data_IF_628566445430
#
_entry.id   IF_628566445430
#
_cell.length_a   1.000
_cell.length_b   1.000
_cell.length_c   1.000
_cell.angle_alpha   90.00
_cell.angle_beta   90.00
_cell.angle_gamma   90.00
#
_symmetry.space_group_name_H-M   'P 1'
#
loop_
_entity.id
_entity.type
_entity.pdbx_description
1 polymer ?
#
# COMPACT_ATOMS: atom_id res chain seq x y z
N UNK A 1 -13.10 -23.71 -36.15
CA UNK A 1 -13.46 -23.24 -34.72
C UNK A 1 -11.50 -22.53 -34.43
N UNK A 2 -11.71 -21.27 -34.52
CA UNK A 2 -11.93 -20.66 -32.92
C UNK A 2 -11.42 -20.61 -31.78
N UNK A 3 -10.74 -20.13 -30.80
CA UNK A 3 -10.00 -18.46 -31.12
C UNK A 3 -9.21 -17.98 -30.30
N UNK A 4 -8.15 -18.16 -29.56
CA UNK A 4 -7.14 -17.63 -29.05
C UNK A 4 -7.16 -18.06 -26.89
N UNK A 5 -6.02 -17.78 -26.42
CA UNK A 5 -4.68 -16.48 -26.18
C UNK A 5 -3.48 -17.33 -26.18
N UNK A 6 -2.10 -16.69 -25.64
CA UNK A 6 -2.03 -15.82 -26.02
C UNK A 6 -1.55 -15.02 -24.69
N UNK A 7 -0.56 -14.90 -24.09
CA UNK A 7 -0.03 -13.95 -23.48
C UNK A 7 -0.43 -14.18 -21.90
N UNK A 8 0.23 -14.70 -21.06
CA UNK A 8 0.79 -14.04 -19.82
C UNK A 8 2.51 -13.85 -19.23
N UNK A 9 2.92 -13.41 -20.35
CA UNK A 9 4.70 -12.83 -20.29
C UNK A 9 3.86 -11.24 -19.71
N UNK A 10 3.14 -11.40 -18.98
CA UNK A 10 2.37 -9.47 -18.74
C UNK A 10 1.56 -9.83 -17.42
N UNK A 11 1.66 -9.81 -15.98
CA UNK A 11 0.59 -9.91 -15.44
C UNK A 11 1.32 -9.49 -13.43
N UNK A 12 1.83 -7.94 -13.84
CA UNK A 12 2.26 -7.53 -12.81
C UNK A 12 0.69 -6.77 -12.16
N UNK A 13 0.28 -7.72 -11.44
CA UNK A 13 -1.16 -7.74 -10.73
C UNK A 13 -1.68 -6.38 -11.10
N UNK A 14 -2.69 -6.04 -11.49
CA UNK A 14 -3.63 -4.66 -11.69
C UNK A 14 -4.09 -4.42 -10.23
N UNK A 15 -3.98 -5.04 -9.31
CA UNK A 15 -4.77 -4.98 -7.83
C UNK A 15 -3.78 -3.31 -7.46
N UNK A 16 -4.92 -2.61 -6.93
CA UNK A 16 -4.24 -1.30 -6.24
C UNK A 16 -3.41 -1.82 -5.21
N UNK A 17 -2.19 -0.79 -5.50
CA UNK A 17 -0.77 -1.02 -4.94
C UNK A 17 -0.74 0.14 -3.57
N UNK A 18 -0.92 -0.45 -2.06
CA UNK A 18 -1.21 0.28 -1.17
C UNK A 18 0.25 0.55 -0.33
N UNK A 19 0.40 1.76 0.14
CA UNK A 19 1.29 2.00 1.14
C UNK A 19 0.72 2.32 2.70
N UNK A 20 0.65 1.81 3.58
CA UNK A 20 0.54 2.03 4.71
C UNK A 20 1.46 2.39 5.95
N UNK A 21 1.07 3.67 6.42
CA UNK A 21 1.58 4.18 7.40
C UNK A 21 0.67 4.08 8.89
N UNK A 22 1.39 3.84 9.97
CA UNK A 22 0.63 3.94 11.23
C UNK A 22 1.40 4.28 12.22
N UNK A 23 0.92 5.17 13.48
CA UNK A 23 1.81 5.45 14.76
C UNK A 23 1.54 4.11 15.82
N UNK A 24 0.69 3.33 15.46
CA UNK A 24 0.50 1.99 16.37
C UNK A 24 0.80 1.05 15.13
N UNK A 25 1.07 -0.04 16.25
CA UNK A 25 1.25 -1.38 15.56
C UNK A 25 -0.29 -2.09 15.37
N UNK A 26 -0.95 -2.10 15.78
CA UNK A 26 -2.44 -2.43 15.62
C UNK A 26 -2.80 -2.04 14.66
N UNK A 27 -3.37 -0.26 14.56
CA UNK A 27 -4.12 0.17 13.59
C UNK A 27 -3.15 0.25 12.10
N UNK A 28 -1.50 -0.40 11.96
CA UNK A 28 -1.43 -0.62 10.98
C UNK A 28 -1.32 -1.83 10.41
N UNK A 29 -1.88 -3.19 11.60
CA UNK A 29 -1.99 -4.23 10.86
C UNK A 29 -3.41 -4.63 10.68
N UNK A 30 -4.88 -3.87 11.25
CA UNK A 30 -5.73 -3.35 10.67
C UNK A 30 -5.93 -2.82 9.35
N UNK A 31 -5.27 -1.81 9.16
CA UNK A 31 -4.98 -0.88 7.69
C UNK A 31 -4.62 -2.19 6.43
N UNK A 32 -3.99 -2.74 7.01
CA UNK A 32 -3.43 -4.23 6.02
C UNK A 32 -4.17 -5.03 6.01
N UNK A 33 -5.02 -5.84 6.92
CA UNK A 33 -5.93 -6.49 6.71
C UNK A 33 -7.17 -6.52 5.68
N UNK A 34 -7.57 -4.79 6.06
CA UNK A 34 -8.50 -4.31 4.87
C UNK A 34 -8.30 -4.06 3.28
N UNK A 35 -7.01 -3.62 3.72
CA UNK A 35 -6.80 -3.46 1.91
C UNK A 35 -6.60 -4.70 1.10
N UNK A 36 -6.31 -5.93 1.77
CA UNK A 36 -6.03 -7.03 1.36
C UNK A 36 -7.23 -7.64 1.15
N UNK A 37 -8.30 -7.63 2.43
CA UNK A 37 -9.66 -7.96 1.79
C UNK A 37 -10.20 -7.64 1.23
N UNK A 38 -10.40 -5.87 0.81
CA UNK A 38 -10.31 -5.25 -0.90
C UNK A 38 -9.67 -5.79 -1.72
N UNK A 39 -9.38 -6.77 -2.01
CA UNK A 39 -8.58 -7.18 -3.33
C UNK A 39 -7.21 -6.40 -3.62
N UNK A 40 -6.74 -5.52 -2.46
CA UNK A 40 -6.05 -4.92 -2.85
C UNK A 40 -4.30 -5.22 -2.77
N UNK A 41 -3.15 -5.14 -3.04
CA UNK A 41 -1.87 -5.25 -2.40
C UNK A 41 -1.44 -3.90 -1.58
N UNK A 42 -0.35 -4.48 -0.54
CA UNK A 42 0.27 -3.57 0.03
C UNK A 42 2.28 -3.76 -0.09
N UNK A 43 2.28 -2.45 -1.05
CA UNK A 43 3.60 -2.25 -1.04
C UNK A 43 4.54 -2.02 0.21
N UNK A 44 4.48 -1.82 1.24
CA UNK A 44 4.87 -1.94 2.59
C UNK A 44 4.00 -1.50 3.64
N UNK A 45 4.00 -1.59 5.02
CA UNK A 45 3.40 -1.07 6.05
C UNK A 45 4.78 -0.80 6.67
N UNK A 46 4.56 0.79 6.96
CA UNK A 46 5.66 0.94 7.85
C UNK A 46 5.43 2.26 9.31
N UNK A 47 6.00 2.56 10.18
CA UNK A 47 5.67 3.42 11.00
C UNK A 47 5.61 4.60 10.68
N UNK A 48 4.84 5.54 10.91
CA UNK A 48 4.77 7.08 10.29
C UNK A 48 5.98 7.78 10.21
N UNK A 49 6.77 7.56 11.30
CA UNK A 49 8.24 8.13 11.33
C UNK A 49 9.17 8.41 10.03
N UNK A 50 8.77 6.84 9.31
CA UNK A 50 9.48 6.96 8.15
C UNK A 50 8.62 7.27 6.62
N UNK A 51 7.47 7.77 6.78
CA UNK A 51 6.31 8.82 5.80
C UNK A 51 7.33 9.17 4.95
N UNK A 52 7.72 10.39 5.38
CA UNK A 52 8.46 11.49 4.89
C UNK A 52 9.51 10.74 3.60
N UNK A 53 10.92 9.71 4.04
CA UNK A 53 11.59 9.01 3.66
C UNK A 53 11.09 8.69 2.54
N UNK A 54 9.97 7.68 2.88
CA UNK A 54 9.50 6.53 2.35
C UNK A 54 8.43 7.16 0.41
N UNK A 55 8.33 8.23 0.84
CA UNK A 55 7.46 9.12 0.35
C UNK A 55 8.25 9.84 -0.72
N UNK A 56 9.39 10.20 -0.53
CA UNK A 56 10.11 11.01 -0.84
C UNK A 56 11.43 9.54 -2.15
N UNK A 57 11.20 8.58 -2.00
CA UNK A 57 11.55 7.77 -2.67
C UNK A 57 10.41 7.16 -3.77
N UNK A 58 10.50 8.00 -5.42
CA UNK A 58 9.40 7.37 -6.06
C UNK A 58 9.14 5.39 -6.01
N UNK A 59 7.85 5.55 -5.50
CA UNK A 59 7.22 4.30 -5.94
C UNK A 59 5.79 4.58 -6.73
N UNK A 60 5.79 3.87 -7.47
CA UNK A 60 4.14 3.99 -7.71
C UNK A 60 3.26 3.51 -7.18
N UNK A 61 2.44 4.38 -6.76
CA UNK A 61 1.46 3.51 -5.76
C UNK A 61 -0.01 4.07 -5.64
N UNK A 62 -1.03 3.18 -5.81
CA UNK A 62 -2.18 4.00 -6.06
C UNK A 62 -3.22 4.71 -4.43
N UNK A 63 -2.60 4.39 -3.69
CA UNK A 63 -2.71 4.58 -2.66
C UNK A 63 -2.13 4.57 -1.67
N UNK A 64 -1.73 5.91 -0.24
CA UNK A 64 -1.40 6.10 1.02
C UNK A 64 -2.95 5.54 1.73
N UNK A 65 -1.99 4.76 2.59
CA UNK A 65 -3.19 4.40 4.08
C UNK A 65 -2.61 5.54 5.04
N UNK A 66 -2.45 6.02 5.73
CA UNK A 66 -2.67 7.22 6.69
C UNK A 66 -3.49 6.63 8.17
N UNK A 67 -2.68 6.29 9.00
CA UNK A 67 -3.49 6.23 10.25
C UNK A 67 -2.64 6.68 11.44
N UNK A 68 -3.25 7.86 11.90
CA UNK A 68 -2.26 8.18 13.17
C UNK A 68 -3.48 8.84 14.18
N UNK A 69 -3.05 8.50 15.72
CA UNK A 69 -3.77 8.89 16.54
C UNK A 69 -3.20 10.72 17.50
N UNK A 70 -1.51 10.62 16.65
CA UNK A 70 -1.49 11.90 17.48
C UNK A 70 -0.68 12.77 16.42
N UNK A 71 -0.66 14.19 16.64
CA UNK A 71 0.69 15.29 15.78
C UNK A 71 1.65 14.50 15.74
N UNK A 72 2.06 14.53 14.49
CA UNK A 72 3.43 14.38 14.10
C UNK A 72 4.08 15.21 13.51
N UNK A 73 3.87 16.38 13.50
CA UNK A 73 4.35 17.93 12.90
C UNK A 73 4.60 18.68 14.29
N UNK A 74 5.19 19.92 14.05
CA UNK A 74 6.81 19.55 13.54
C UNK A 74 7.58 19.67 14.51
N UNK A 75 9.02 19.42 14.23
CA UNK A 75 9.54 19.37 15.34
C UNK A 75 10.61 20.57 15.51
#
# INVERSE_FOLDING_TARGET
MAQRSGDAAGGWDTAPCALVFADSGDGRALAVDHVLRAGGRVAAALPIEQALERLGRQIALDLVVLDVSYDHGPM
#
